data_IF_857365808111
#
_entry.id   IF_857365808111
#
_cell.length_a   1.000
_cell.length_b   1.000
_cell.length_c   1.000
_cell.angle_alpha   90.00
_cell.angle_beta   90.00
_cell.angle_gamma   90.00
#
_symmetry.space_group_name_H-M   'P 1'
#
loop_
_entity.id
_entity.type
_entity.pdbx_description
1 polymer ?
#
# COMPACT_ATOMS: atom_id res chain seq x y z
N UNK A 1 37.28 -33.00 3.39
CA UNK A 1 36.09 -32.18 3.94
C UNK A 1 35.35 -32.27 4.94
N UNK A 2 35.48 -31.19 5.82
CA UNK A 2 35.04 -31.52 7.87
C UNK A 2 33.30 -31.74 7.84
N UNK A 3 32.90 -32.72 8.52
CA UNK A 3 31.35 -32.70 8.58
C UNK A 3 31.15 -31.33 9.29
N UNK A 4 29.45 -31.01 9.18
CA UNK A 4 28.88 -30.02 9.87
C UNK A 4 29.27 -29.93 11.57
N UNK A 5 29.53 -30.88 12.16
CA UNK A 5 29.49 -31.06 13.19
C UNK A 5 30.90 -30.99 13.96
N UNK A 6 31.82 -31.05 12.84
CA UNK A 6 33.18 -30.56 13.49
C UNK A 6 33.34 -29.02 13.19
N UNK A 7 33.06 -28.86 12.24
CA UNK A 7 32.86 -27.13 11.80
C UNK A 7 32.54 -26.27 13.11
N UNK A 8 31.26 -26.76 13.72
CA UNK A 8 30.69 -26.36 14.42
C UNK A 8 31.25 -26.45 16.03
N UNK A 9 32.06 -27.45 16.32
CA UNK A 9 33.16 -27.50 17.52
C UNK A 9 34.33 -26.36 17.27
N UNK A 10 34.62 -26.27 15.47
CA UNK A 10 35.67 -25.27 16.03
C UNK A 10 35.06 -23.85 16.30
N UNK A 11 33.65 -23.44 15.63
CA UNK A 11 33.24 -22.40 16.12
C UNK A 11 33.15 -22.01 17.32
N UNK A 12 32.50 -23.27 18.05
CA UNK A 12 32.27 -22.94 19.45
C UNK A 12 33.16 -22.70 20.17
N UNK A 13 34.29 -23.19 19.69
CA UNK A 13 35.64 -23.11 20.81
C UNK A 13 36.07 -21.71 20.61
N UNK A 14 35.87 -21.34 19.23
CA UNK A 14 36.70 -19.76 19.00
C UNK A 14 35.56 -19.10 19.64
N UNK A 15 34.47 -18.88 20.02
CA UNK A 15 33.40 -18.22 20.26
C UNK A 15 33.12 -18.21 21.73
N UNK A 16 33.56 -19.05 22.30
CA UNK A 16 34.01 -19.22 23.93
C UNK A 16 35.49 -18.31 24.19
N UNK A 17 36.55 -18.26 23.29
CA UNK A 17 37.69 -17.63 23.69
C UNK A 17 37.71 -16.28 23.10
N UNK A 18 36.74 -16.05 21.84
CA UNK A 18 37.21 -14.77 21.63
C UNK A 18 36.15 -13.61 22.30
N UNK A 19 34.68 -14.51 22.59
CA UNK A 19 33.79 -13.58 23.35
C UNK A 19 33.19 -13.95 24.89
N UNK A 20 34.28 -14.16 25.77
CA UNK A 20 33.78 -14.85 26.87
C UNK A 20 32.72 -13.91 27.76
N UNK A 21 32.73 -12.83 27.93
CA UNK A 21 31.50 -11.77 28.20
C UNK A 21 30.23 -11.92 27.42
N UNK A 22 30.43 -12.70 26.50
CA UNK A 22 29.19 -12.50 25.57
C UNK A 22 28.32 -13.50 25.70
N UNK A 23 29.11 -14.77 25.97
CA UNK A 23 28.05 -16.51 25.99
C UNK A 23 28.30 -16.73 27.48
N UNK A 24 27.32 -17.20 27.88
CA UNK A 24 27.39 -17.76 29.21
C UNK A 24 27.28 -19.35 28.92
N UNK A 25 27.08 -19.74 27.48
CA UNK A 25 27.28 -21.15 27.13
C UNK A 25 27.04 -21.25 25.38
N UNK A 26 27.67 -21.94 24.95
CA UNK A 26 28.24 -22.33 23.74
C UNK A 26 27.92 -23.69 23.39
N UNK A 27 27.40 -24.06 23.32
CA UNK A 27 27.16 -25.61 22.72
C UNK A 27 26.57 -25.88 21.28
N UNK A 28 27.02 -27.44 20.96
CA UNK A 28 27.00 -27.86 19.66
C UNK A 28 26.07 -29.39 19.64
N UNK A 29 25.41 -29.24 19.02
CA UNK A 29 23.98 -30.33 18.78
C UNK A 29 24.25 -30.64 17.21
N UNK A 30 24.36 -32.08 17.07
CA UNK A 30 23.49 -32.71 15.81
C UNK A 30 22.36 -31.90 15.10
N UNK A 31 22.74 -31.77 13.69
CA UNK A 31 23.92 -32.56 12.97
C UNK A 31 25.01 -31.13 12.81
N UNK A 32 25.15 -30.17 13.47
CA UNK A 32 25.94 -29.55 13.08
C UNK A 32 25.61 -27.60 13.60
N UNK A 33 24.41 -27.59 14.66
CA UNK A 33 23.85 -26.74 15.04
C UNK A 33 25.00 -25.61 16.13
N UNK A 34 25.06 -24.64 16.72
CA UNK A 34 25.19 -24.20 17.74
C UNK A 34 24.04 -23.43 18.24
N UNK A 35 24.11 -23.54 19.65
CA UNK A 35 22.93 -23.35 21.02
C UNK A 35 24.10 -22.23 21.53
N UNK A 36 23.65 -20.63 21.12
CA UNK A 36 24.34 -19.95 22.18
C UNK A 36 23.32 -19.68 23.51
N UNK A 37 23.77 -19.55 24.85
CA UNK A 37 22.52 -18.64 25.52
C UNK A 37 24.03 -17.18 26.21
N UNK A 38 23.11 -16.12 25.83
CA UNK A 38 23.86 -14.98 26.34
C UNK A 38 24.18 -14.64 27.93
N UNK A 39 25.24 -13.77 28.02
CA UNK A 39 25.45 -13.38 29.93
C UNK A 39 23.94 -12.38 30.16
N UNK A 40 23.07 -12.78 31.08
CA UNK A 40 21.62 -12.03 31.09
C UNK A 40 22.46 -10.38 31.23
N UNK A 41 23.43 -10.18 31.77
CA UNK A 41 24.31 -8.62 31.90
C UNK A 41 24.00 -8.03 30.15
N UNK A 42 24.08 -9.02 29.63
CA UNK A 42 23.97 -8.31 27.84
C UNK A 42 22.33 -7.88 27.60
N UNK A 43 21.55 -8.19 28.36
CA UNK A 43 20.17 -7.99 27.94
C UNK A 43 19.93 -6.91 29.06
N UNK A 44 20.38 -6.55 29.73
CA UNK A 44 20.26 -5.64 30.49
C UNK A 44 20.97 -4.05 29.91
N UNK A 45 22.03 -4.52 29.32
CA UNK A 45 22.86 -3.18 28.39
C UNK A 45 22.20 -2.96 27.30
N UNK A 46 21.15 -3.83 26.77
CA UNK A 46 20.35 -3.67 25.65
C UNK A 46 19.19 -2.95 25.79
N UNK A 47 18.56 -3.09 27.40
CA UNK A 47 17.49 -2.54 27.97
C UNK A 47 17.77 -1.16 28.13
N UNK A 48 19.38 -0.60 28.46
CA UNK A 48 20.04 0.91 28.78
C UNK A 48 20.11 1.51 27.33
N UNK A 49 20.17 0.89 26.12
CA UNK A 49 20.86 1.05 24.90
C UNK A 49 19.13 1.44 24.58
N UNK A 50 18.21 0.86 24.82
CA UNK A 50 16.75 1.36 24.44
C UNK A 50 16.22 2.56 24.97
N UNK A 51 16.43 2.66 26.36
CA UNK A 51 16.30 3.80 27.16
C UNK A 51 17.11 5.15 26.22
N UNK A 52 18.25 4.81 26.65
CA UNK A 52 18.75 5.81 25.96
C UNK A 52 18.98 6.49 24.54
N UNK A 53 18.29 5.62 23.69
CA UNK A 53 18.13 5.62 22.31
C UNK A 53 16.43 6.43 21.96
N UNK A 54 15.92 6.08 23.18
CA UNK A 54 14.02 6.29 22.96
C UNK A 54 13.75 5.99 21.92
N UNK A 55 12.67 6.91 20.85
CA UNK A 55 12.10 6.37 19.33
C UNK A 55 13.53 6.71 18.07
N UNK A 56 14.94 6.81 18.44
CA UNK A 56 15.02 6.59 17.39
C UNK A 56 16.24 5.12 17.65
N UNK A 57 15.92 3.91 18.92
CA UNK A 57 16.14 3.10 18.74
C UNK A 57 15.57 1.90 17.68
N UNK A 58 16.75 1.10 16.84
CA UNK A 58 16.32 0.02 15.98
C UNK A 58 16.56 1.18 14.58
N UNK A 59 16.42 2.37 14.91
CA UNK A 59 16.73 3.58 13.20
C UNK A 59 18.23 2.94 12.68
N UNK A 60 18.59 3.38 11.53
CA UNK A 60 19.85 3.19 11.10
C UNK A 60 20.13 4.33 9.79
N UNK A 61 21.64 4.02 9.77
CA UNK A 61 21.66 5.11 8.57
C UNK A 61 21.77 3.84 7.16
N UNK A 62 21.62 2.99 6.70
CA UNK A 62 21.87 1.89 5.65
C UNK A 62 21.83 2.71 3.93
N UNK A 63 20.62 3.63 4.20
CA UNK A 63 20.01 3.68 3.17
C UNK A 63 20.94 4.93 2.91
N UNK A 64 21.56 5.94 3.11
CA UNK A 64 22.67 6.60 2.71
C UNK A 64 22.19 8.23 2.65
N UNK A 65 20.56 8.17 2.90
CA UNK A 65 19.97 9.22 1.93
C UNK A 65 19.77 8.83 0.40
N UNK A 66 19.75 7.88 0.24
CA UNK A 66 19.69 7.16 -1.01
C UNK A 66 17.93 7.62 -1.27
N UNK A 67 17.84 8.12 -2.55
CA UNK A 67 16.09 8.44 -2.80
C UNK A 67 15.34 7.06 -3.61
N UNK A 68 14.38 6.76 -2.81
CA UNK A 68 13.39 5.53 -3.32
C UNK A 68 12.14 6.60 -3.43
N UNK A 69 11.62 5.98 -5.12
CA UNK A 69 10.02 5.99 -5.53
C UNK A 69 9.51 4.98 -4.62
N UNK A 70 8.35 4.84 -4.44
CA UNK A 70 7.51 3.63 -3.60
C UNK A 70 5.78 4.07 -4.37
N UNK A 71 5.60 3.49 -4.82
CA UNK A 71 4.16 3.69 -5.25
C UNK A 71 3.44 2.56 -5.25
N UNK A 72 2.60 3.01 -4.37
CA UNK A 72 1.26 2.00 -3.97
C UNK A 72 0.25 2.31 -4.12
N UNK A 73 -1.37 1.64 -3.80
CA UNK A 73 -2.59 1.50 -3.91
C UNK A 73 -3.33 1.90 -5.38
N UNK A 74 -2.95 2.70 -6.22
CA UNK A 74 -2.54 2.58 -7.35
C UNK A 74 -4.20 2.55 -8.36
N UNK A 75 -5.14 2.57 -7.55
CA UNK A 75 -6.88 2.08 -8.07
C UNK A 75 -6.83 3.37 -8.84
N UNK A 76 -8.08 2.28 -10.17
CA UNK A 76 -8.67 3.03 -10.92
C UNK A 76 -9.75 4.00 -10.58
N UNK A 77 -9.89 5.45 -10.63
CA UNK A 77 -10.84 6.48 -10.54
C UNK A 77 -12.45 5.85 -11.24
N UNK A 78 -12.78 4.14 -10.61
CA UNK A 78 -14.25 4.18 -11.55
C UNK A 78 -14.77 3.35 -10.21
N UNK A 79 -14.56 3.82 -9.36
CA UNK A 79 -14.99 3.17 -8.04
C UNK A 79 -14.65 4.02 -6.60
N UNK A 80 -15.11 3.53 -5.47
CA UNK A 80 -14.92 3.90 -4.54
C UNK A 80 -13.62 2.57 -3.60
N UNK A 81 -12.84 2.99 -2.88
CA UNK A 81 -11.30 2.08 -2.45
C UNK A 81 -12.57 1.61 -1.46
N UNK A 82 -11.84 0.22 -1.54
CA UNK A 82 -12.15 -1.20 -0.99
C UNK A 82 -10.89 -1.86 -0.21
N UNK A 83 -11.47 -2.86 0.50
CA UNK A 83 -10.83 -3.27 1.75
C UNK A 83 -9.19 -3.89 1.07
N UNK A 84 -9.04 -4.19 -0.11
CA UNK A 84 -7.80 -4.51 -0.84
C UNK A 84 -6.79 -3.35 -1.20
N UNK A 85 -7.68 -2.25 -1.09
CA UNK A 85 -6.89 -0.87 -1.50
C UNK A 85 -6.36 -0.29 -0.23
N UNK A 86 -7.35 -0.64 0.56
CA UNK A 86 -6.72 -0.70 2.32
C UNK A 86 -5.64 -0.85 2.55
N UNK A 87 -5.86 -2.51 2.39
CA UNK A 87 -4.27 -3.49 2.60
C UNK A 87 -3.39 -3.03 1.89
N UNK A 88 -3.60 -2.58 0.56
CA UNK A 88 -2.06 -2.40 -0.25
C UNK A 88 -1.60 -0.46 0.29
N UNK A 89 -2.86 0.14 0.63
CA UNK A 89 -2.06 1.55 1.76
C UNK A 89 -1.35 1.04 2.77
N UNK A 90 -2.01 0.28 3.64
CA UNK A 90 -1.17 -0.07 5.25
C UNK A 90 -0.02 -0.85 5.09
N UNK A 91 0.14 -1.69 3.66
CA UNK A 91 1.65 -2.31 3.50
C UNK A 91 2.43 -1.06 2.60
N UNK A 92 1.82 -0.10 1.94
CA UNK A 92 3.09 0.74 1.39
C UNK A 92 3.36 1.26 2.57
N UNK A 93 2.52 2.06 2.94
CA UNK A 93 3.27 3.04 4.41
C UNK A 93 3.76 2.41 5.12
N UNK A 94 3.54 1.51 5.56
CA UNK A 94 4.69 0.47 6.48
C UNK A 94 6.21 0.22 6.07
N UNK A 95 5.99 -0.11 4.55
CA UNK A 95 7.51 -0.03 3.85
C UNK A 95 8.05 1.08 3.84
N UNK A 96 7.37 2.06 3.60
CA UNK A 96 7.47 3.73 3.33
C UNK A 96 8.07 3.84 4.76
N UNK A 97 7.78 3.80 6.20
CA UNK A 97 8.18 4.03 7.05
C UNK A 97 9.09 3.58 7.40
N UNK A 98 9.71 1.93 7.32
CA UNK A 98 10.65 1.16 7.61
C UNK A 98 11.69 1.98 6.65
N UNK A 99 11.66 1.94 5.34
CA UNK A 99 12.56 2.75 4.69
C UNK A 99 13.20 3.95 5.19
N UNK A 100 12.39 4.68 5.67
CA UNK A 100 12.52 6.03 6.13
C UNK A 100 13.45 5.75 7.58
N UNK A 101 13.15 4.78 8.40
CA UNK A 101 13.83 4.84 9.49
C UNK A 101 14.98 4.01 9.28
N UNK A 102 15.26 3.13 8.28
CA UNK A 102 17.07 2.83 8.33
C UNK A 102 17.98 3.91 6.74
N UNK A 103 17.28 4.96 6.82
CA UNK A 103 17.90 6.18 6.49
C UNK A 103 17.77 6.29 4.87
N UNK A 104 16.81 6.08 4.14
CA UNK A 104 16.37 6.50 2.84
C UNK A 104 15.54 7.74 3.10
N UNK A 105 15.52 7.97 1.77
CA UNK A 105 14.59 9.29 1.51
C UNK A 105 13.87 9.18 0.92
N UNK A 106 12.06 8.56 0.83
CA UNK A 106 11.10 7.65 0.37
C UNK A 106 9.85 9.12 -0.13
N UNK A 107 9.75 9.08 -1.31
CA UNK A 107 8.53 9.39 -2.27
C UNK A 107 7.60 8.67 -2.09
N UNK A 108 6.27 8.83 -1.70
CA UNK A 108 5.28 7.86 -2.28
C UNK A 108 4.45 8.57 -3.71
N UNK A 109 3.96 7.63 -4.12
CA UNK A 109 3.10 7.99 -5.86
C UNK A 109 2.30 7.14 -5.57
N UNK A 110 1.49 7.32 -6.06
CA UNK A 110 -0.22 7.24 -6.32
C UNK A 110 -0.21 7.38 -8.23
N UNK A 111 -0.07 6.21 -9.10
CA UNK A 111 -0.60 6.70 -10.04
C UNK A 111 -1.76 6.50 -10.78
N UNK A 112 -2.25 7.42 -11.27
CA UNK A 112 -3.86 7.64 -11.55
C UNK A 112 -3.73 7.56 -13.22
N UNK A 113 -4.47 5.83 -13.51
CA UNK A 113 -4.95 5.52 -14.94
C UNK A 113 -6.29 6.37 -15.21
N UNK A 114 -6.42 7.33 -15.91
CA UNK A 114 -7.97 7.98 -16.04
C UNK A 114 -7.76 7.71 -17.24
N UNK A 115 -7.36 6.71 -18.04
CA UNK A 115 -8.04 6.48 -19.89
C UNK A 115 -8.55 5.04 -19.66
N UNK A 116 -8.94 4.82 -21.24
CA UNK A 116 -8.76 3.42 -21.64
C UNK A 116 -10.34 2.74 -21.44
N UNK A 117 -10.79 1.66 -21.98
CA UNK A 117 -12.12 0.68 -21.39
C UNK A 117 -12.87 1.28 -20.25
N UNK A 118 -11.74 1.38 -19.30
CA UNK A 118 -12.81 1.50 -18.29
C UNK A 118 -13.52 2.74 -17.77
N UNK A 119 -12.35 3.76 -17.78
CA UNK A 119 -13.20 5.03 -18.20
C UNK A 119 -14.43 5.08 -18.90
N UNK A 120 -13.97 4.45 -20.41
CA UNK A 120 -15.83 4.50 -21.39
C UNK A 120 -16.51 3.71 -20.80
N UNK A 121 -16.34 2.63 -20.42
CA UNK A 121 -17.07 2.10 -19.52
C UNK A 121 -18.37 2.75 -18.53
N UNK A 122 -17.45 3.66 -17.32
CA UNK A 122 -18.03 4.12 -16.44
C UNK A 122 -18.58 5.33 -16.88
N UNK A 123 -18.17 5.85 -17.79
CA UNK A 123 -19.14 6.92 -18.34
C UNK A 123 -20.30 6.67 -19.21
N UNK A 124 -20.32 5.18 -19.60
CA UNK A 124 -21.29 4.37 -20.29
C UNK A 124 -22.87 4.21 -19.10
N UNK A 125 -21.80 3.80 -18.06
CA UNK A 125 -23.00 3.09 -17.15
C UNK A 125 -23.84 4.62 -16.15
N UNK A 126 -22.94 5.69 -15.69
CA UNK A 126 -23.22 6.81 -15.59
C UNK A 126 -24.27 7.48 -16.47
N UNK A 127 -23.70 7.43 -17.49
CA UNK A 127 -25.25 8.23 -18.64
C UNK A 127 -26.09 7.41 -18.33
N UNK A 128 -26.01 6.37 -18.47
CA UNK A 128 -27.54 5.31 -18.55
C UNK A 128 -28.21 5.76 -17.33
N UNK A 129 -27.57 5.75 -15.71
CA UNK A 129 -28.22 6.69 -14.76
C UNK A 129 -29.06 7.20 -14.57
N UNK A 130 -27.88 8.38 -15.27
CA UNK A 130 -28.65 9.84 -15.37
C UNK A 130 -29.97 9.97 -16.60
N UNK A 131 -29.50 9.05 -17.59
CA UNK A 131 -30.98 9.14 -18.55
C UNK A 131 -31.86 8.49 -17.31
N UNK A 132 -32.23 7.36 -16.84
CA UNK A 132 -32.99 6.80 -15.81
C UNK A 132 -33.50 8.10 -15.03
N UNK A 133 -32.66 8.63 -14.55
CA UNK A 133 -32.73 9.86 -13.60
C UNK A 133 -33.61 10.84 -14.40
N UNK A 134 -34.21 11.04 -15.04
CA UNK A 134 -35.04 12.03 -15.97
C UNK A 134 -36.34 11.04 -16.58
N UNK A 135 -36.50 9.69 -16.16
CA UNK A 135 -37.23 8.93 -16.45
C UNK A 135 -37.48 8.47 -18.43
N UNK A 136 -35.87 8.42 -18.61
CA UNK A 136 -35.97 8.09 -20.11
C UNK A 136 -35.57 6.42 -19.62
N UNK A 137 -35.74 5.48 -20.79
CA UNK A 137 -35.32 4.40 -21.17
C UNK A 137 -33.86 4.19 -21.55
N UNK A 138 -33.22 3.65 -20.49
CA UNK A 138 -32.02 3.40 -21.52
C UNK A 138 -31.27 1.92 -21.18
N UNK A 139 -30.88 1.45 -21.57
CA UNK A 139 -30.12 0.03 -21.97
C UNK A 139 -28.72 0.03 -21.32
N UNK A 140 -29.26 -0.49 -20.01
CA UNK A 140 -27.86 -0.42 -19.21
C UNK A 140 -26.58 -1.38 -19.43
N UNK A 141 -25.21 -1.33 -19.93
CA UNK A 141 -24.41 -1.71 -20.35
C UNK A 141 -24.43 -3.13 -19.10
N UNK A 142 -23.94 -4.42 -20.27
CA UNK A 142 -23.85 -5.56 -19.33
C UNK A 142 -22.69 -5.60 -18.60
N UNK A 143 -21.90 -5.32 -19.00
CA UNK A 143 -20.43 -5.38 -18.07
C UNK A 143 -20.17 -4.13 -17.85
N UNK A 144 -21.24 -3.01 -17.61
CA UNK A 144 -21.46 -1.77 -16.65
C UNK A 144 -20.88 -2.01 -14.93
N UNK A 145 -20.98 -0.57 -14.78
CA UNK A 145 -20.66 -0.80 -12.71
C UNK A 145 -21.84 -0.56 -12.47
N UNK A 146 -22.57 -1.71 -11.41
CA UNK A 146 -23.54 -1.59 -11.15
C UNK A 146 -23.88 -1.14 -10.02
N UNK A 147 -22.70 -1.04 -8.63
CA UNK A 147 -22.49 -0.18 -7.48
C UNK A 147 -23.47 1.31 -7.22
N UNK A 148 -24.21 1.20 -6.41
CA UNK A 148 -25.13 2.43 -5.68
C UNK A 148 -24.04 3.69 -5.67
N UNK A 149 -22.87 3.84 -5.48
CA UNK A 149 -21.63 4.92 -6.09
C UNK A 149 -22.46 5.55 -7.43
N UNK A 150 -22.53 4.80 -8.94
CA UNK A 150 -23.07 5.12 -10.05
C UNK A 150 -23.95 5.91 -9.98
N UNK A 151 -25.21 5.55 -9.32
CA UNK A 151 -26.81 6.27 -9.07
C UNK A 151 -26.29 7.66 -8.53
N UNK A 152 -25.69 7.62 -7.02
CA UNK A 152 -25.35 8.78 -6.72
C UNK A 152 -24.24 9.73 -7.55
N UNK A 153 -23.33 9.23 -8.19
CA UNK A 153 -22.38 10.02 -9.30
C UNK A 153 -23.56 10.69 -10.06
N UNK A 154 -24.54 9.99 -11.10
CA UNK A 154 -25.10 10.06 -12.02
C UNK A 154 -26.50 10.92 -11.22
N UNK A 155 -26.68 11.39 -10.28
CA UNK A 155 -27.42 12.39 -10.07
C UNK A 155 -26.46 13.70 -9.51
N UNK A 156 -25.45 13.76 -8.83
CA UNK A 156 -24.73 14.90 -8.55
C UNK A 156 -24.50 15.15 -10.53
N UNK A 157 -24.12 14.39 -11.48
CA UNK A 157 -24.03 14.88 -12.76
C UNK A 157 -25.88 15.49 -13.40
N UNK A 158 -26.57 14.94 -12.88
CA UNK A 158 -28.36 15.21 -13.22
C UNK A 158 -28.57 16.93 -12.12
N UNK A 159 -27.78 17.11 -11.29
CA UNK A 159 -27.95 18.37 -10.74
C UNK A 159 -27.28 20.00 -10.87
N UNK A 160 -25.98 18.95 -11.79
CA UNK A 160 -25.14 20.72 -12.34
C UNK A 160 -25.44 20.37 -13.92
N UNK A 161 -25.93 19.49 -14.72
CA UNK A 161 -26.24 19.58 -15.95
C UNK A 161 -27.62 19.71 -16.19
N UNK A 162 -28.61 19.34 -15.43
CA UNK A 162 -30.09 19.26 -15.61
C UNK A 162 -30.22 18.33 -16.79
N UNK A 163 -30.99 18.61 -17.47
CA UNK A 163 -31.46 17.77 -18.64
C UNK A 163 -30.11 17.86 -20.35
N UNK A 164 -29.86 18.67 -20.21
CA UNK A 164 -28.90 19.09 -21.20
C UNK A 164 -27.98 17.98 -21.74
N UNK A 165 -27.44 17.14 -21.40
CA UNK A 165 -26.85 15.88 -21.79
C UNK A 165 -28.05 15.21 -22.50
N UNK A 166 -29.31 14.81 -22.45
CA UNK A 166 -30.49 14.30 -23.08
C UNK A 166 -30.54 14.73 -24.17
N UNK A 167 -29.79 16.05 -24.57
CA UNK A 167 -29.94 16.93 -26.13
C UNK A 167 -28.57 16.95 -26.46
N UNK A 168 -27.59 16.06 -26.34
CA UNK A 168 -26.26 15.82 -26.78
C UNK A 168 -26.24 14.66 -27.34
N UNK A 169 -25.69 14.75 -28.18
CA UNK A 169 -24.87 13.07 -28.98
C UNK A 169 -24.36 12.06 -27.75
N UNK A 170 -25.13 10.81 -27.89
CA UNK A 170 -24.70 9.98 -27.11
C UNK A 170 -23.47 9.70 -26.29
N UNK A 171 -22.29 9.45 -27.55
CA UNK A 171 -20.85 9.82 -27.29
C UNK A 171 -20.24 10.84 -26.85
N UNK A 172 -21.34 11.89 -27.05
CA UNK A 172 -20.20 13.39 -26.24
C UNK A 172 -21.17 13.56 -24.68
N UNK A 173 -22.12 12.64 -24.53
CA UNK A 173 -22.81 12.85 -23.39
C UNK A 173 -22.28 11.21 -22.43
N UNK A 174 -21.51 10.60 -22.94
CA UNK A 174 -20.96 9.33 -22.28
C UNK A 174 -19.40 9.88 -21.80
N UNK A 175 -18.73 10.39 -22.96
CA UNK A 175 -17.70 11.02 -22.41
C UNK A 175 -17.32 11.82 -21.82
N UNK A 176 -18.53 13.01 -21.20
CA UNK A 176 -18.28 13.96 -20.61
C UNK A 176 -18.80 12.98 -19.36
N UNK A 177 -19.68 12.52 -19.44
CA UNK A 177 -20.12 11.37 -17.80
C UNK A 177 -19.01 11.08 -17.32
N UNK A 178 -17.99 10.53 -18.35
CA UNK A 178 -16.90 9.66 -17.83
C UNK A 178 -15.64 10.47 -17.17
N UNK A 179 -15.49 11.56 -17.69
CA UNK A 179 -15.19 12.99 -17.08
C UNK A 179 -15.11 13.13 -16.00
N UNK A 180 -16.53 13.43 -15.68
CA UNK A 180 -17.00 14.06 -14.41
C UNK A 180 -16.72 12.83 -13.35
N UNK A 181 -17.57 11.81 -13.66
CA UNK A 181 -17.55 10.89 -12.71
C UNK A 181 -16.16 9.97 -12.29
N UNK A 182 -15.20 9.97 -13.20
CA UNK A 182 -13.91 9.82 -12.77
C UNK A 182 -13.35 11.12 -12.13
N UNK A 183 -13.66 12.08 -11.95
CA UNK A 183 -13.15 13.13 -11.11
C UNK A 183 -13.85 13.21 -9.36
N UNK A 184 -15.13 12.89 -9.77
CA UNK A 184 -15.78 12.87 -8.54
C UNK A 184 -14.89 11.71 -7.57
N UNK A 185 -14.73 10.73 -8.61
CA UNK A 185 -14.59 9.23 -7.66
C UNK A 185 -12.94 9.71 -7.05
N UNK A 186 -12.26 10.18 -8.16
CA UNK A 186 -10.57 10.35 -7.69
C UNK A 186 -10.90 11.52 -6.31
N UNK A 187 -11.65 12.39 -6.39
CA UNK A 187 -11.72 13.69 -4.93
C UNK A 187 -11.81 12.63 -3.97
N UNK A 188 -12.80 11.57 -3.59
CA UNK A 188 -13.39 10.63 -2.73
C UNK A 188 -12.31 9.78 -2.77
N UNK A 189 -11.49 9.10 -3.42
CA UNK A 189 -10.55 8.24 -3.25
C UNK A 189 -8.90 9.27 -2.47
N UNK A 190 -8.56 10.65 -2.75
CA UNK A 190 -8.12 11.66 -1.76
C UNK A 190 -8.21 11.91 -0.54
N UNK A 191 -9.72 12.01 -0.26
CA UNK A 191 -10.56 12.14 0.85
C UNK A 191 -9.93 11.11 1.60
N UNK A 192 -10.43 9.62 0.91
CA UNK A 192 -10.36 8.62 1.87
C UNK A 192 -8.83 8.55 2.60
N UNK A 193 -7.95 8.89 1.27
CA UNK A 193 -6.23 8.77 1.54
C UNK A 193 -5.51 9.53 2.49
N UNK A 194 -6.34 10.65 2.62
CA UNK A 194 -6.01 12.03 3.53
C UNK A 194 -6.13 11.32 4.93
N UNK A 195 -7.07 10.50 5.82
CA UNK A 195 -7.12 10.04 6.69
C UNK A 195 -6.32 8.89 7.47
#
# INVERSE_FOLDING_TARGET
RQSPLQIAGVLAEGLRTQFPDLFARVGVAPPGFLNMTLHPIRWMQVLQTIQDSGSSYGASHIGKGKRILLEFVSANPTGPLHVGHGRGAALGQAIATLLEAVGFTVSREYYINDAGRQLQLLGRSVYARYREHWGELSAFPEDGYHGDYIKAVAQTVAGTHRRALLDSPSDVAETLCAQLASQILLDGIKEDLAT
#
